data_IF_921359124519
#
_entry.id   IF_921359124519
#
_cell.length_a   1.000
_cell.length_b   1.000
_cell.length_c   1.000
_cell.angle_alpha   90.00
_cell.angle_beta   90.00
_cell.angle_gamma   90.00
#
_symmetry.space_group_name_H-M   'P 1'
#
loop_
_entity.id
_entity.type
_entity.pdbx_description
1 polymer ?
#
# COMPACT_ATOMS: atom_id res chain seq x y z
N UNK A 1 14.32 -9.76 -8.19
CA UNK A 1 14.54 -8.42 -8.92
C UNK A 1 13.94 -8.06 -7.25
N UNK A 2 13.00 -8.05 -6.58
CA UNK A 2 12.50 -7.42 -5.70
C UNK A 2 13.62 -7.11 -4.40
N UNK A 3 14.37 -8.57 -4.28
CA UNK A 3 14.90 -8.53 -3.08
C UNK A 3 16.34 -7.65 -2.96
N UNK A 4 16.53 -7.37 -4.28
CA UNK A 4 17.79 -6.33 -4.70
C UNK A 4 17.52 -5.23 -4.70
N UNK A 5 16.23 -4.81 -4.97
CA UNK A 5 15.84 -3.41 -4.87
C UNK A 5 15.26 -3.28 -3.67
N UNK A 6 14.90 -3.74 -2.69
CA UNK A 6 14.89 -3.69 -1.24
C UNK A 6 16.35 -3.51 -0.46
N UNK A 7 17.39 -4.46 -1.08
CA UNK A 7 18.39 -4.30 -0.29
C UNK A 7 19.48 -2.97 -0.85
N UNK A 8 18.90 -2.50 -2.04
CA UNK A 8 19.22 -1.01 -2.60
C UNK A 8 18.73 0.16 -1.35
N UNK A 9 17.15 -0.05 -1.08
CA UNK A 9 16.73 1.07 -0.07
C UNK A 9 17.16 0.68 1.25
N UNK A 10 17.86 -0.20 1.75
CA UNK A 10 18.22 -0.15 2.88
C UNK A 10 19.71 0.04 3.20
N UNK A 11 20.31 1.00 2.02
CA UNK A 11 21.83 1.42 1.96
C UNK A 11 21.84 2.49 2.66
N UNK A 12 22.68 2.84 3.12
CA UNK A 12 22.76 4.01 4.05
C UNK A 12 22.96 5.62 3.58
N UNK A 13 23.18 5.55 1.84
CA UNK A 13 23.14 6.65 0.82
C UNK A 13 22.87 5.52 -0.52
N UNK A 14 21.19 6.26 -0.57
CA UNK A 14 20.23 5.91 -1.37
C UNK A 14 20.02 7.25 -2.53
N UNK A 15 20.78 7.55 -3.62
CA UNK A 15 19.91 8.71 -4.33
C UNK A 15 18.62 8.25 -4.72
N UNK A 16 18.04 9.53 -5.00
CA UNK A 16 16.17 9.62 -5.06
C UNK A 16 16.21 9.07 -6.28
N UNK A 17 16.98 8.60 -7.12
CA UNK A 17 17.21 8.04 -8.93
C UNK A 17 17.17 6.26 -7.87
N UNK A 18 17.56 5.72 -7.47
CA UNK A 18 17.43 4.16 -6.72
C UNK A 18 16.56 3.76 -6.48
N UNK A 19 15.94 4.97 -5.39
CA UNK A 19 14.72 4.83 -4.55
C UNK A 19 13.37 4.70 -5.63
N UNK A 20 13.27 5.85 -6.48
CA UNK A 20 12.46 5.74 -7.37
C UNK A 20 12.45 4.27 -8.33
N UNK A 21 13.61 4.12 -8.53
CA UNK A 21 13.66 2.51 -9.47
C UNK A 21 12.91 1.66 -8.86
N UNK A 22 13.86 1.37 -7.25
CA UNK A 22 13.18 0.52 -6.50
C UNK A 22 11.37 0.51 -6.17
N UNK A 23 11.40 1.52 -6.23
CA UNK A 23 9.14 1.55 -5.82
C UNK A 23 8.81 1.45 -7.29
N UNK A 24 9.38 1.90 -8.49
CA UNK A 24 8.49 1.60 -10.00
C UNK A 24 8.94 -0.18 -9.96
N UNK A 25 9.77 -0.43 -9.41
CA UNK A 25 10.23 -2.36 -9.61
C UNK A 25 9.06 -2.95 -8.89
N UNK A 26 8.71 -2.30 -7.45
CA UNK A 26 8.11 -2.83 -6.65
C UNK A 26 6.36 -2.72 -6.94
N UNK A 27 6.15 -1.42 -7.41
CA UNK A 27 4.85 -1.15 -8.03
C UNK A 27 4.57 -1.59 -9.50
N UNK A 28 5.62 -2.51 -10.40
CA UNK A 28 5.70 -3.04 -11.69
C UNK A 28 5.46 -4.66 -11.55
N UNK A 29 5.89 -4.94 -10.33
CA UNK A 29 5.67 -6.78 -10.08
C UNK A 29 4.63 -6.80 -9.33
N UNK A 30 4.16 -8.15 -9.64
CA UNK A 30 2.96 -9.17 -8.88
C UNK A 30 3.83 -9.54 -7.91
N UNK A 31 3.36 -8.97 -6.82
CA UNK A 31 4.06 -9.25 -5.52
C UNK A 31 3.71 -10.23 -5.24
N UNK A 32 4.49 -11.55 -5.56
CA UNK A 32 4.60 -13.13 -5.15
C UNK A 32 3.68 -12.93 -3.54
N UNK A 33 2.87 -13.40 -2.90
CA UNK A 33 2.38 -14.10 -1.75
C UNK A 33 3.31 -14.35 -0.57
N UNK A 34 4.60 -14.28 -0.70
CA UNK A 34 6.16 -14.29 -0.25
C UNK A 34 5.52 -13.81 1.11
N UNK A 35 5.44 -14.21 2.49
CA UNK A 35 5.02 -13.73 3.85
C UNK A 35 6.34 -13.33 4.25
N UNK A 36 7.57 -13.33 4.28
CA UNK A 36 8.88 -12.60 4.55
C UNK A 36 8.78 -11.40 3.68
N UNK A 37 8.85 -11.23 2.29
CA UNK A 37 8.44 -9.98 1.43
C UNK A 37 7.11 -9.04 2.20
N UNK A 38 6.38 -9.54 2.70
CA UNK A 38 5.22 -8.59 3.17
C UNK A 38 5.81 -7.88 4.54
N UNK A 39 6.29 -9.07 5.08
CA UNK A 39 6.95 -8.45 6.43
C UNK A 39 7.89 -7.04 6.64
N UNK A 40 8.94 -8.04 5.22
CA UNK A 40 9.51 -6.50 4.97
C UNK A 40 9.59 -5.30 4.26
N UNK A 41 8.26 -5.40 3.75
CA UNK A 41 7.78 -4.00 3.02
C UNK A 41 6.42 -3.26 4.34
N UNK A 42 6.22 -4.16 5.06
CA UNK A 42 5.49 -3.86 5.99
C UNK A 42 6.60 -2.82 6.95
N UNK A 43 7.55 -3.30 7.36
CA UNK A 43 8.94 -2.80 8.46
C UNK A 43 9.16 -1.95 7.91
N UNK A 44 9.20 -1.31 6.58
CA UNK A 44 10.17 0.17 5.51
C UNK A 44 8.67 0.95 5.53
N UNK A 45 7.16 0.23 5.40
CA UNK A 45 6.42 1.04 5.44
C UNK A 45 5.80 1.83 6.28
N UNK A 46 6.21 1.27 7.59
CA UNK A 46 5.84 2.03 8.88
C UNK A 46 7.29 2.64 10.24
N UNK A 47 8.30 2.21 9.37
CA UNK A 47 9.39 3.25 9.93
C UNK A 47 9.34 4.80 9.31
N UNK A 48 9.19 5.50 10.48
CA UNK A 48 9.08 7.37 10.54
C UNK A 48 10.03 7.70 10.20
N UNK A 49 11.08 6.79 10.43
CA UNK A 49 12.46 7.84 10.11
C UNK A 49 12.55 7.63 8.58
N UNK A 50 12.14 6.83 7.96
CA UNK A 50 12.61 7.06 6.66
C UNK A 50 11.29 8.16 5.53
N UNK A 51 11.58 8.19 4.27
CA UNK A 51 10.99 9.24 4.08
C UNK A 51 9.82 8.65 2.96
N UNK A 52 8.54 9.81 3.62
CA UNK A 52 7.31 9.26 3.05
C UNK A 52 7.29 8.62 1.86
N UNK A 53 7.57 8.72 1.18
CA UNK A 53 7.73 8.26 -0.89
C UNK A 53 7.77 7.17 -0.70
N UNK A 54 9.22 6.97 0.00
CA UNK A 54 9.48 5.19 0.31
C UNK A 54 8.61 4.28 1.36
N UNK A 55 8.24 5.18 2.55
CA UNK A 55 6.64 4.21 3.17
C UNK A 55 5.95 3.83 2.44
N UNK A 56 5.37 5.24 1.25
CA UNK A 56 4.24 5.34 0.19
C UNK A 56 4.55 4.02 -0.76
N UNK A 57 5.62 3.79 -1.25
CA UNK A 57 5.96 2.77 -2.39
C UNK A 57 6.01 1.26 -1.65
N UNK A 58 6.35 1.67 -0.55
CA UNK A 58 6.64 0.09 0.26
C UNK A 58 4.61 -0.36 0.74
N UNK A 59 4.71 0.55 1.13
CA UNK A 59 2.79 0.45 1.17
C UNK A 59 1.96 -0.18 -0.06
N UNK A 60 2.46 0.23 -1.23
CA UNK A 60 1.51 0.15 -2.03
C UNK A 60 1.86 -1.41 -2.99
N UNK A 61 3.32 -1.53 -2.73
CA UNK A 61 3.49 -3.02 -3.02
C UNK A 61 2.87 -4.38 -2.67
N UNK A 62 2.06 -4.63 -2.15
CA UNK A 62 1.29 -5.54 -1.75
C UNK A 62 -0.42 -5.11 -2.17
N UNK A 63 -0.41 -4.57 -2.52
CA UNK A 63 -2.12 -3.82 -3.71
C UNK A 63 -2.27 -5.22 -4.29
N UNK A 64 -1.50 -5.96 -4.85
CA UNK A 64 -2.39 -7.30 -5.43
C UNK A 64 -2.58 -8.62 -4.66
N UNK A 65 -1.72 -8.61 -3.67
CA UNK A 65 -1.64 -9.51 -2.53
C UNK A 65 -2.93 -9.92 -1.85
N UNK A 66 -3.48 -11.10 -1.80
CA UNK A 66 -4.60 -11.32 -1.08
C UNK A 66 -4.33 -12.62 0.14
N UNK A 67 -3.05 -11.86 0.77
CA UNK A 67 -2.87 -12.71 1.57
C UNK A 67 -3.15 -12.08 2.83
N UNK A 68 -3.46 -12.31 4.32
CA UNK A 68 -4.03 -12.09 5.40
C UNK A 68 -3.00 -11.07 6.05
N UNK A 69 -1.83 -11.55 5.48
CA UNK A 69 -0.64 -10.59 5.82
C UNK A 69 -0.39 -9.29 5.90
N UNK A 70 -0.95 -9.12 4.49
CA UNK A 70 -1.07 -7.76 3.49
C UNK A 70 -2.31 -6.75 3.91
N UNK A 71 -3.78 -7.74 4.53
CA UNK A 71 -4.60 -7.16 5.01
C UNK A 71 -4.18 -6.59 5.94
N UNK A 72 -3.51 -7.04 7.45
CA UNK A 72 -3.30 -6.33 8.66
C UNK A 72 -2.08 -5.21 8.45
N UNK A 73 -1.01 -5.41 7.45
CA UNK A 73 -0.75 -4.36 7.22
C UNK A 73 -1.49 -3.09 7.13
N UNK A 74 -2.30 -3.11 5.85
CA UNK A 74 -3.04 -2.52 5.53
C UNK A 74 -4.07 -1.79 6.31
N UNK A 75 -4.78 -2.21 6.96
CA UNK A 75 -5.53 -2.09 8.35
C UNK A 75 -4.67 -0.62 8.83
N UNK A 76 -3.31 -1.24 9.63
CA UNK A 76 -2.16 -0.49 10.38
C UNK A 76 -2.22 1.01 9.60
N UNK A 77 -1.87 0.91 8.44
CA UNK A 77 -1.60 2.13 7.35
C UNK A 77 -2.65 3.06 7.03
N UNK A 78 -4.01 2.60 7.14
CA UNK A 78 -5.25 3.22 7.10
C UNK A 78 -5.55 3.68 8.68
N UNK A 79 -4.84 3.64 9.94
CA UNK A 79 -5.02 4.33 10.75
C UNK A 79 -3.72 5.48 10.98
N UNK A 80 -2.71 5.50 10.00
CA UNK A 80 -1.85 6.51 10.15
C UNK A 80 -2.58 7.81 9.59
N UNK A 81 -1.66 9.10 9.91
CA UNK A 81 -1.66 10.85 9.68
C UNK A 81 -1.48 10.95 8.14
N UNK A 82 -0.59 10.56 7.71
CA UNK A 82 -0.36 10.34 6.51
C UNK A 82 -1.31 9.92 4.88
N UNK A 83 -1.98 10.89 4.31
CA UNK A 83 -2.60 10.21 3.33
C UNK A 83 -2.51 9.67 2.56
N UNK A 84 -0.91 9.74 1.62
CA UNK A 84 -0.73 8.81 1.22
C UNK A 84 -0.74 7.50 1.62
N UNK A 85 -0.25 6.85 2.66
CA UNK A 85 -0.19 5.84 3.34
C UNK A 85 -1.67 5.32 3.83
N UNK A 86 -2.48 5.94 4.03
CA UNK A 86 -4.12 5.67 3.79
C UNK A 86 -4.68 5.47 2.74
N UNK A 87 -4.21 5.49 1.43
CA UNK A 87 -4.52 5.40 0.36
C UNK A 87 -3.95 4.37 0.19
N UNK A 88 -2.75 4.28 0.65
CA UNK A 88 -2.06 2.94 0.04
C UNK A 88 -2.64 1.39 0.93
N UNK A 89 -3.04 1.73 1.84
CA UNK A 89 -3.71 0.72 2.99
C UNK A 89 -4.94 0.24 2.25
N UNK A 90 -5.77 1.49 1.93
CA UNK A 90 -7.14 1.43 1.16
C UNK A 90 -7.26 0.82 -0.38
N UNK A 91 -6.20 0.81 -0.60
CA UNK A 91 -6.06 0.06 -1.92
C UNK A 91 -5.18 -1.31 -1.99
N UNK A 92 -4.68 -1.99 -0.90
CA UNK A 92 -4.88 -3.15 -0.22
C UNK A 92 -5.97 -3.81 0.21
N UNK A 93 -6.88 -2.52 0.95
CA UNK A 93 -7.80 -2.77 1.21
C UNK A 93 -8.81 -3.70 0.02
N UNK A 94 -8.56 -3.27 -1.18
CA UNK A 94 -9.95 -3.41 -2.14
C UNK A 94 -9.87 -4.82 -2.43
N UNK A 95 -8.71 -5.60 -2.08
CA UNK A 95 -8.85 -7.35 -2.80
C UNK A 95 -9.71 -7.66 -1.51
N UNK A 96 -9.77 -7.20 -0.10
CA UNK A 96 -10.11 -8.22 0.50
C UNK A 96 -12.25 -7.29 0.86
N UNK A 97 -12.58 -6.53 0.07
CA UNK A 97 -13.87 -5.88 0.53
C UNK A 97 -14.60 -6.43 1.43
N UNK A 98 -15.02 -7.83 1.11
CA UNK A 98 -16.12 -8.45 1.95
C UNK A 98 -16.13 -8.17 3.79
N UNK A 99 -15.16 -8.24 3.50
CA UNK A 99 -14.34 -7.74 4.97
C UNK A 99 -14.12 -6.10 5.72
N UNK A 100 -13.69 -5.41 4.63
CA UNK A 100 -13.22 -4.24 5.33
C UNK A 100 -13.81 -3.03 4.55
N UNK A 101 -15.26 -3.27 3.84
CA UNK A 101 -16.06 -2.41 3.10
C UNK A 101 -16.40 -1.50 4.44
N UNK A 102 -16.71 -1.44 5.17
CA UNK A 102 -17.33 -0.34 6.21
C UNK A 102 -16.03 0.17 6.83
N UNK A 103 -14.46 -0.22 6.25
CA UNK A 103 -13.64 0.44 6.98
C UNK A 103 -13.24 1.55 5.74
N UNK A 104 -13.42 0.99 4.88
CA UNK A 104 -13.21 1.57 3.10
C UNK A 104 -14.23 2.95 3.19
N UNK A 105 -15.42 2.92 3.64
CA UNK A 105 -16.64 3.71 3.38
C UNK A 105 -16.13 4.58 3.93
N UNK A 106 -15.95 4.00 5.74
CA UNK A 106 -15.36 5.36 6.24
C UNK A 106 -14.37 6.36 6.18
N UNK A 107 -13.73 5.28 5.53
CA UNK A 107 -11.99 6.20 5.11
C UNK A 107 -12.25 7.17 3.82
N UNK A 108 -13.20 6.79 3.10
CA UNK A 108 -13.23 7.87 1.89
C UNK A 108 -14.14 9.28 2.41
N UNK A 109 -15.15 8.59 3.26
CA UNK A 109 -16.06 9.49 3.54
C UNK A 109 -15.25 10.88 4.41
N UNK A 110 -13.96 10.76 4.91
CA UNK A 110 -13.17 11.49 5.29
C UNK A 110 -12.42 12.51 4.93
N UNK A 111 -11.23 11.70 4.21
CA UNK A 111 -10.77 12.37 2.67
C UNK A 111 -11.13 13.31 2.07
N UNK A 112 -9.99 14.54 1.77
CA UNK A 112 -10.82 15.35 1.35
C UNK A 112 -11.47 15.68 -0.35
N UNK A 113 -12.27 15.98 -0.92
CA UNK A 113 -12.96 16.13 -2.18
C UNK A 113 -11.74 16.01 -2.79
N UNK A 114 -11.71 15.47 -4.14
CA UNK A 114 -10.66 14.95 -5.32
C UNK A 114 -9.22 14.61 -4.65
N UNK A 115 -9.50 14.19 -3.59
CA UNK A 115 -8.16 12.94 -3.29
C UNK A 115 -7.77 12.31 -4.42
N UNK A 116 -6.69 12.15 -4.73
CA UNK A 116 -5.84 11.61 -6.25
C UNK A 116 -5.71 9.94 -5.36
N UNK A 117 -5.85 9.33 -6.51
CA UNK A 117 -6.08 8.03 -5.90
C UNK A 117 -7.36 7.99 -5.15
N UNK A 118 -8.44 8.04 -4.87
CA UNK A 118 -9.10 7.87 -4.17
C UNK A 118 -10.47 7.02 -5.29
N UNK A 119 -10.31 7.25 -6.47
CA UNK A 119 -11.19 6.78 -7.23
C UNK A 119 -11.24 5.26 -7.70
N UNK A 120 -10.42 4.80 -7.56
CA UNK A 120 -10.46 3.24 -7.32
C UNK A 120 -10.60 2.69 -6.65
N UNK A 121 -10.96 3.47 -5.33
CA UNK A 121 -11.33 2.40 -4.11
C UNK A 121 -12.82 2.84 -4.12
N UNK A 122 -13.49 4.02 -5.08
CA UNK A 122 -14.47 4.06 -4.89
C UNK A 122 -15.39 3.36 -5.95
N UNK A 123 -14.25 3.60 -6.99
CA UNK A 123 -15.00 2.47 -8.48
C UNK A 123 -15.11 1.12 -7.61
N UNK A 124 -14.06 0.34 -6.91
CA UNK A 124 -14.06 -0.80 -6.15
C UNK A 124 -15.20 -1.07 -5.24
N UNK A 125 -15.79 0.04 -4.44
CA UNK A 125 -16.90 -0.10 -3.93
C UNK A 125 -18.50 -0.38 -4.24
N UNK A 126 -18.44 0.64 -5.64
CA UNK A 126 -19.45 0.31 -5.94
C UNK A 126 -19.50 -0.44 -6.94
N UNK A 127 -18.56 -1.64 -7.90
CA UNK A 127 -18.37 -2.29 -8.29
C UNK A 127 -19.09 -3.99 -7.80
N UNK A 128 -18.99 -4.09 -6.36
CA UNK A 128 -19.25 -4.84 -5.30
C UNK A 128 -20.42 -4.62 -5.44
N UNK A 129 -21.12 -2.97 -5.15
CA UNK A 129 -22.54 -3.44 -4.42
C UNK A 129 -23.32 -3.65 -6.36
N UNK A 130 -23.18 -3.87 -6.97
CA UNK A 130 -23.82 -4.64 -8.09
C UNK A 130 -23.98 -5.59 -8.45
N UNK A 131 -22.95 -6.79 -7.60
CA UNK A 131 -22.61 -8.20 -8.00
C UNK A 131 -23.60 -8.40 -7.04
N UNK A 132 -24.36 -8.41 -5.88
CA UNK A 132 -25.30 -8.69 -5.13
C UNK A 132 -26.91 -9.12 -5.33
#
# INVERSE_FOLDING_TARGET
MIIAALRAVDGDVVDDGAMSAAGQCLCACDVPEDPELVAQLGVMALDEDRPLRVRAACARAPASAESDQAAELAVRLTGLAELELQLAGALVLTAHLDTHRPLLERLVATWPPNTLGANDIRDALEEDEDDV
#
